data_IF_016296862476
#
_entry.id   IF_016296862476
#
_cell.length_a   1.000
_cell.length_b   1.000
_cell.length_c   1.000
_cell.angle_alpha   90.00
_cell.angle_beta   90.00
_cell.angle_gamma   90.00
#
_symmetry.space_group_name_H-M   'P 1'
#
loop_
_entity.id
_entity.type
_entity.pdbx_description
1 polymer ?
#
# COMPACT_ATOMS: atom_id res chain seq x y z
N UNK A 1 19.86 23.06 -1.00
CA UNK A 1 21.05 22.73 -1.49
C UNK A 1 21.68 24.24 -1.77
N UNK A 2 22.88 24.28 -1.13
CA UNK A 2 24.28 25.15 -1.88
C UNK A 2 25.65 25.21 -0.79
N UNK A 3 26.44 23.87 -1.54
CA UNK A 3 27.66 23.62 -0.77
C UNK A 3 28.59 24.99 -0.79
N UNK A 4 29.22 25.54 0.36
CA UNK A 4 30.75 25.81 -0.06
C UNK A 4 31.70 25.23 0.86
N UNK A 5 32.63 24.43 0.40
CA UNK A 5 33.69 24.06 0.64
C UNK A 5 34.63 25.06 0.54
N UNK A 6 35.43 25.41 2.04
CA UNK A 6 36.82 25.39 1.72
C UNK A 6 37.75 25.03 2.71
N UNK A 7 38.48 24.37 1.81
CA UNK A 7 39.97 24.08 2.38
C UNK A 7 40.47 25.03 3.00
N UNK A 8 40.67 23.94 4.34
CA UNK A 8 42.47 24.26 5.56
C UNK A 8 43.21 22.86 5.42
N UNK A 9 44.42 22.71 5.08
CA UNK A 9 45.39 22.10 5.81
C UNK A 9 45.54 22.50 7.68
N UNK A 10 46.33 21.37 8.11
CA UNK A 10 47.48 21.59 9.16
C UNK A 10 46.72 21.54 10.40
N UNK A 11 48.28 20.45 11.45
CA UNK A 11 48.61 20.52 12.29
C UNK A 11 47.72 20.31 13.82
N UNK A 12 48.55 18.89 14.42
CA UNK A 12 47.66 18.61 15.55
C UNK A 12 47.85 19.78 16.92
N UNK A 13 46.28 19.09 17.33
CA UNK A 13 46.51 19.80 18.74
C UNK A 13 45.55 18.78 19.44
N UNK A 14 45.72 18.16 20.49
CA UNK A 14 44.85 17.48 21.55
C UNK A 14 43.49 17.81 21.60
N UNK A 15 42.61 17.14 21.80
CA UNK A 15 41.60 16.74 22.58
C UNK A 15 39.96 15.90 22.46
N UNK A 16 40.32 14.87 23.12
CA UNK A 16 39.15 14.44 23.29
C UNK A 16 38.35 13.92 21.94
N UNK A 17 37.92 12.23 21.41
CA UNK A 17 36.44 11.63 21.18
C UNK A 17 36.41 10.86 22.06
N UNK A 18 35.11 10.92 23.04
CA UNK A 18 34.25 9.46 23.04
C UNK A 18 34.15 9.11 22.48
N UNK A 19 34.67 7.60 22.27
CA UNK A 19 34.08 6.61 21.90
C UNK A 19 32.93 6.03 22.77
N UNK A 20 31.66 6.43 22.13
CA UNK A 20 30.61 5.18 22.51
C UNK A 20 30.68 3.71 22.03
N UNK A 21 30.95 3.19 22.92
CA UNK A 21 31.11 1.59 23.22
C UNK A 21 30.28 1.24 24.21
N UNK A 22 29.46 0.05 23.64
CA UNK A 22 28.31 -0.64 23.52
C UNK A 22 28.65 -1.13 25.43
N UNK A 23 27.74 -1.01 26.39
CA UNK A 23 28.13 -2.04 27.57
C UNK A 23 27.85 -3.60 27.60
N UNK A 24 29.36 -3.71 27.67
CA UNK A 24 29.14 -5.44 27.65
C UNK A 24 28.35 -5.80 29.33
N UNK A 25 27.63 -6.47 29.31
CA UNK A 25 27.05 -7.01 30.95
C UNK A 25 28.36 -8.38 31.11
N UNK A 26 29.20 -7.80 31.95
CA UNK A 26 29.89 -8.68 32.63
C UNK A 26 30.04 -8.44 34.21
N UNK A 27 29.49 -9.03 35.70
CA UNK A 27 30.25 -8.52 36.65
C UNK A 27 30.09 -7.32 37.91
N UNK A 28 29.20 -6.83 37.97
CA UNK A 28 29.39 -6.40 39.15
C UNK A 28 28.16 -6.84 40.53
N UNK A 29 28.02 -7.47 41.11
CA UNK A 29 27.18 -8.50 42.23
C UNK A 29 26.86 -7.23 43.08
N UNK A 30 26.34 -6.27 42.56
CA UNK A 30 25.97 -4.92 43.08
C UNK A 30 25.01 -3.55 42.08
N UNK A 31 24.25 -4.54 41.09
CA UNK A 31 23.81 -3.76 39.97
C UNK A 31 22.74 -4.37 39.82
N UNK A 32 21.54 -4.43 41.36
CA UNK A 32 20.56 -5.04 41.94
C UNK A 32 19.31 -4.64 42.50
N UNK A 33 17.95 -4.48 41.52
CA UNK A 33 17.50 -3.37 42.05
C UNK A 33 17.28 -3.15 43.92
N UNK A 34 16.77 -2.38 44.09
CA UNK A 34 16.91 -1.63 45.58
C UNK A 34 18.38 -1.24 45.97
N UNK A 35 19.14 -0.95 45.28
CA UNK A 35 20.45 -0.20 45.90
C UNK A 35 20.31 1.14 46.05
N UNK A 36 19.49 1.85 46.20
CA UNK A 36 19.47 3.22 46.11
C UNK A 36 19.65 4.00 44.99
N UNK A 37 19.96 3.83 43.87
CA UNK A 37 20.28 4.50 42.50
C UNK A 37 20.12 3.68 41.55
N UNK A 38 18.94 4.36 40.78
CA UNK A 38 18.39 4.24 39.54
C UNK A 38 19.34 3.74 38.28
N UNK A 39 19.38 2.80 37.74
CA UNK A 39 20.28 2.40 37.05
C UNK A 39 19.88 2.21 35.21
N UNK A 40 20.63 2.15 34.10
CA UNK A 40 20.26 2.08 33.08
C UNK A 40 19.03 0.78 33.21
N UNK A 41 18.51 0.56 32.54
CA UNK A 41 17.30 -0.38 32.78
C UNK A 41 16.27 -0.27 33.38
N UNK A 42 16.19 0.02 34.99
CA UNK A 42 15.56 0.49 35.98
C UNK A 42 14.63 1.64 35.38
N UNK A 43 13.38 1.11 35.97
CA UNK A 43 12.17 2.56 35.61
C UNK A 43 12.05 2.87 36.75
N UNK A 44 12.72 2.81 38.52
CA UNK A 44 13.00 3.01 39.53
C UNK A 44 13.86 2.32 40.90
N UNK A 45 14.49 2.82 41.75
CA UNK A 45 15.08 1.78 42.66
C UNK A 45 14.85 2.12 43.90
N UNK A 46 14.07 1.90 44.88
CA UNK A 46 13.39 1.67 46.13
C UNK A 46 13.24 3.25 45.88
N UNK A 47 13.31 4.05 46.83
CA UNK A 47 12.78 5.52 46.52
C UNK A 47 13.06 6.65 45.76
N UNK A 48 14.10 6.22 44.85
CA UNK A 48 14.14 7.06 43.52
C UNK A 48 12.97 6.49 42.53
N UNK A 49 11.85 7.02 42.70
CA UNK A 49 10.95 6.85 41.82
C UNK A 49 11.05 7.70 40.55
N UNK A 50 11.97 8.56 39.88
CA UNK A 50 12.42 9.03 38.70
C UNK A 50 11.53 10.55 38.51
N UNK A 51 11.00 11.29 39.91
CA UNK A 51 10.01 12.15 40.27
C UNK A 51 8.64 11.52 39.84
N UNK A 52 7.72 10.59 39.50
CA UNK A 52 7.02 9.85 38.96
C UNK A 52 6.01 9.75 40.18
N UNK A 53 4.67 10.00 40.55
CA UNK A 53 3.99 9.97 41.31
C UNK A 53 2.41 8.69 40.93
N UNK A 54 1.68 8.88 41.57
CA UNK A 54 0.85 7.91 41.74
C UNK A 54 -0.45 9.00 40.57
N UNK A 55 -0.23 10.40 40.32
CA UNK A 55 -1.10 11.30 40.07
C UNK A 55 -0.22 11.35 37.99
N UNK A 56 1.03 11.17 38.26
CA UNK A 56 1.50 10.99 36.62
C UNK A 56 1.25 9.82 35.73
N UNK A 57 1.19 8.76 36.71
CA UNK A 57 0.65 7.57 36.51
C UNK A 57 -0.42 7.55 36.35
N UNK A 58 -1.53 8.10 36.24
CA UNK A 58 -3.29 8.56 36.12
C UNK A 58 -3.92 8.15 37.33
N UNK A 59 -3.27 7.62 38.40
CA UNK A 59 -4.52 8.04 39.56
C UNK A 59 -4.54 9.68 40.93
N UNK A 60 -5.72 9.47 41.58
CA UNK A 60 -5.46 10.82 41.51
C UNK A 60 -4.79 10.88 42.70
N UNK A 61 -5.21 10.17 43.75
CA UNK A 61 -4.18 9.93 45.46
C UNK A 61 -3.11 8.59 45.19
N UNK A 62 -2.87 8.35 46.61
CA UNK A 62 -2.00 7.37 46.82
C UNK A 62 -0.70 7.33 46.62
N UNK A 63 0.35 6.52 46.83
CA UNK A 63 1.75 6.71 47.16
C UNK A 63 2.67 5.80 46.42
N UNK A 64 3.31 5.98 44.87
CA UNK A 64 3.99 5.11 44.31
C UNK A 64 4.89 4.39 44.96
N UNK A 65 5.16 3.83 44.41
CA UNK A 65 6.70 2.80 45.23
C UNK A 65 7.11 1.89 43.62
N UNK A 66 8.72 0.89 44.60
CA UNK A 66 9.33 0.53 43.67
C UNK A 66 9.12 -0.69 44.31
N UNK A 67 8.92 -1.82 43.12
CA UNK A 67 8.93 -3.15 43.52
C UNK A 67 10.36 -3.96 43.28
N UNK A 68 10.09 -5.19 43.94
CA UNK A 68 11.84 -5.85 43.75
C UNK A 68 12.02 -6.17 42.25
N UNK A 69 11.87 -5.42 40.97
CA UNK A 69 11.99 -6.14 39.64
C UNK A 69 12.13 -4.33 39.26
N UNK A 70 11.96 -3.80 40.66
CA UNK A 70 12.08 -1.99 39.51
C UNK A 70 11.67 -1.66 38.63
N UNK A 71 10.28 -2.02 38.94
CA UNK A 71 9.12 -1.57 38.21
C UNK A 71 8.19 -0.70 38.75
N UNK A 72 7.52 0.18 38.77
CA UNK A 72 6.90 0.81 39.36
C UNK A 72 5.68 0.07 39.83
N UNK A 73 4.97 -0.02 41.31
CA UNK A 73 4.17 -0.25 41.38
C UNK A 73 3.01 0.67 42.20
N UNK A 74 2.13 0.11 41.25
CA UNK A 74 1.09 1.10 41.53
C UNK A 74 -0.44 0.77 42.54
N UNK A 75 -0.34 -0.75 43.19
CA UNK A 75 -1.19 -1.04 43.85
C UNK A 75 -1.56 -0.32 45.23
N UNK A 76 -0.84 0.77 45.50
CA UNK A 76 -1.23 1.68 46.62
C UNK A 76 -1.42 3.06 45.99
N UNK A 77 -1.48 3.30 44.69
CA UNK A 77 -2.11 4.20 44.05
C UNK A 77 -3.46 4.10 44.05
N UNK A 78 -4.31 5.33 44.26
CA UNK A 78 -6.18 5.36 44.62
C UNK A 78 -6.61 6.07 43.38
N UNK A 79 -7.37 5.01 42.79
CA UNK A 79 -8.60 5.88 42.18
C UNK A 79 -10.01 6.42 42.97
N UNK A 80 -10.52 7.16 43.61
CA UNK A 80 -11.91 7.42 44.14
C UNK A 80 -12.69 6.27 43.29
N UNK A 81 -13.27 5.41 43.63
CA UNK A 81 -14.20 4.05 43.94
C UNK A 81 -15.06 4.66 44.95
N UNK A 82 -16.10 4.67 44.09
CA UNK A 82 -18.07 5.24 45.39
C UNK A 82 -18.25 6.02 46.03
N UNK A 83 -18.51 6.71 45.79
CA UNK A 83 -19.10 7.98 45.93
C UNK A 83 -20.76 7.84 45.87
N UNK A 84 -21.62 7.27 46.49
CA UNK A 84 -22.56 6.98 46.06
C UNK A 84 -23.63 8.47 46.85
N UNK A 85 -24.50 9.24 45.51
CA UNK A 85 -24.83 10.59 46.18
C UNK A 85 -24.74 11.61 45.11
N UNK A 86 -23.66 11.08 44.59
CA UNK A 86 -22.82 12.15 42.88
C UNK A 86 -23.99 12.83 41.58
N UNK A 87 -24.92 11.75 42.07
CA UNK A 87 -26.03 12.10 40.55
C UNK A 87 -24.99 11.19 39.36
N UNK A 88 -23.76 10.93 39.30
CA UNK A 88 -22.91 10.71 38.12
C UNK A 88 -23.07 8.70 38.57
N UNK A 89 -23.57 7.77 37.50
CA UNK A 89 -23.27 6.11 37.59
C UNK A 89 -21.55 5.94 37.21
N UNK A 90 -21.29 5.52 38.09
CA UNK A 90 -19.58 5.21 37.81
C UNK A 90 -18.76 4.05 37.67
N UNK A 91 -18.22 3.39 37.52
CA UNK A 91 -17.39 2.31 37.29
C UNK A 91 -17.66 1.38 38.45
N UNK A 92 -18.54 0.60 38.65
CA UNK A 92 -18.89 0.34 40.14
C UNK A 92 -20.34 0.21 41.20
N UNK A 93 -21.17 1.36 39.83
CA UNK A 93 -22.16 1.62 40.73
C UNK A 93 -23.72 1.00 39.78
N UNK A 94 -24.40 0.84 40.46
CA UNK A 94 -26.16 0.46 39.15
C UNK A 94 -26.55 1.12 38.82
N UNK A 95 -26.52 2.55 40.36
CA UNK A 95 -27.58 3.54 39.77
C UNK A 95 -26.80 4.61 40.85
N UNK A 96 -26.95 5.70 40.93
CA UNK A 96 -26.66 7.07 42.17
C UNK A 96 -27.78 8.02 42.05
N UNK A 97 -28.58 8.11 43.15
CA UNK A 97 -29.24 8.87 43.67
C UNK A 97 -30.69 8.71 42.71
N UNK A 98 -31.29 9.80 41.54
CA UNK A 98 -32.11 9.60 40.81
C UNK A 98 -31.59 8.90 39.30
N UNK A 99 -30.35 8.92 39.19
CA UNK A 99 -29.79 8.27 38.51
C UNK A 99 -29.83 6.91 38.07
N UNK A 100 -30.97 6.31 37.40
CA UNK A 100 -31.21 4.69 37.49
C UNK A 100 -30.15 4.25 36.04
N UNK A 101 -29.74 5.05 35.27
CA UNK A 101 -29.08 4.34 34.08
C UNK A 101 -29.76 4.19 32.91
N UNK A 102 -30.99 4.91 33.12
CA UNK A 102 -32.42 4.15 31.81
C UNK A 102 -32.75 2.96 31.94
N UNK A 103 -32.42 1.89 33.72
CA UNK A 103 -33.06 0.87 34.17
C UNK A 103 -34.40 1.47 34.90
N UNK A 104 -35.19 0.18 35.06
CA UNK A 104 -36.64 -0.08 35.20
C UNK A 104 -37.09 -1.41 35.98
N UNK A 105 -37.98 -1.78 36.50
CA UNK A 105 -38.63 -2.73 36.76
C UNK A 105 -38.45 -4.04 35.80
N UNK A 106 -38.90 -3.47 35.23
CA UNK A 106 -39.41 -4.07 33.56
C UNK A 106 -37.89 -4.91 33.07
N UNK A 107 -36.90 -4.31 33.26
CA UNK A 107 -35.69 -4.37 32.44
C UNK A 107 -34.53 -4.85 33.18
N UNK A 108 -34.91 -5.13 34.55
CA UNK A 108 -34.88 -5.79 35.41
C UNK A 108 -35.49 -7.37 35.82
N UNK A 109 -36.50 -7.85 34.79
CA UNK A 109 -37.06 -8.43 34.92
C UNK A 109 -38.20 -9.07 36.08
N UNK A 110 -38.52 -7.96 36.52
CA UNK A 110 -39.53 -7.86 37.44
C UNK A 110 -40.76 -7.12 36.49
N UNK A 111 -42.09 -6.67 37.04
CA UNK A 111 -43.25 -6.65 36.49
C UNK A 111 -42.93 -4.93 37.06
N UNK A 112 -44.37 -4.20 36.64
CA UNK A 112 -44.39 -2.50 36.76
C UNK A 112 -44.46 -2.19 38.33
N UNK A 113 -43.97 -0.77 38.22
CA UNK A 113 -43.30 0.05 39.70
C UNK A 113 -42.21 0.66 39.93
N UNK A 114 -42.06 1.12 40.82
CA UNK A 114 -41.23 2.34 40.90
C UNK A 114 -39.47 2.09 41.36
N UNK A 115 -38.78 1.68 40.32
CA UNK A 115 -37.33 1.52 40.69
C UNK A 115 -36.29 2.51 41.13
N UNK A 116 -35.52 2.18 42.64
CA UNK A 116 -34.99 3.49 43.19
C UNK A 116 -33.94 2.97 43.32
N UNK A 117 -32.86 4.17 43.47
CA UNK A 117 -31.37 3.70 44.01
C UNK A 117 -31.40 4.05 45.61
N UNK A 118 -30.58 2.53 46.27
CA UNK A 118 -29.75 2.51 47.83
C UNK A 118 -28.49 2.19 47.56
N UNK A 119 -27.78 3.03 48.49
CA UNK A 119 -26.37 2.69 48.51
C UNK A 119 -25.42 2.25 47.47
N UNK A 120 -26.01 2.61 46.22
CA UNK A 120 -25.87 2.61 44.86
C UNK A 120 -25.83 1.42 44.07
N UNK A 121 -27.26 0.30 44.79
CA UNK A 121 -27.37 -0.75 44.12
C UNK A 121 -29.10 -0.45 43.89
N UNK A 122 -29.47 -1.23 42.68
CA UNK A 122 -30.76 -1.09 42.43
C UNK A 122 -31.80 -1.78 43.55
N UNK A 123 -32.53 -0.31 44.20
CA UNK A 123 -33.30 -0.87 45.09
C UNK A 123 -35.20 -1.43 44.37
N UNK A 124 -35.36 -2.43 44.22
CA UNK A 124 -36.78 -3.08 43.67
C UNK A 124 -37.35 -3.52 44.62
N UNK A 125 -37.81 -2.80 45.76
CA UNK A 125 -38.61 -2.83 46.80
C UNK A 125 -40.02 -2.26 46.08
N UNK A 126 -39.97 -1.60 45.06
CA UNK A 126 -41.01 -0.82 44.30
C UNK A 126 -41.35 -1.41 43.28
N UNK A 127 -41.01 -2.87 42.63
CA UNK A 127 -41.53 -3.54 41.81
C UNK A 127 -42.33 -4.26 41.97
N UNK A 128 -43.31 -4.38 41.42
CA UNK A 128 -44.09 -6.07 41.65
C UNK A 128 -43.58 -6.77 41.10
N UNK A 129 -44.20 -8.47 41.64
CA UNK A 129 -43.57 -9.10 41.09
C UNK A 129 -43.73 -9.53 38.97
N UNK A 130 -42.62 -10.37 38.65
CA UNK A 130 -42.39 -10.54 36.94
C UNK A 130 -44.14 -10.91 36.65
N UNK A 131 -44.31 -10.57 35.41
CA UNK A 131 -45.91 -11.08 35.27
C UNK A 131 -45.47 -12.48 34.32
N UNK A 132 -46.79 -13.36 35.07
CA UNK A 132 -46.71 -14.66 34.93
C UNK A 132 -47.85 -15.62 34.58
N UNK A 133 -47.40 -15.91 33.45
CA UNK A 133 -48.50 -16.21 32.81
C UNK A 133 -49.17 -17.87 33.77
N UNK A 134 -50.78 -18.03 33.41
CA UNK A 134 -50.85 -18.78 34.59
C UNK A 134 -51.13 -19.00 36.36
N UNK A 135 -51.22 -17.37 36.55
CA UNK A 135 -51.51 -16.75 38.11
C UNK A 135 -52.87 -16.23 38.00
N UNK A 136 -54.06 -16.58 36.77
CA UNK A 136 -55.23 -16.33 36.82
C UNK A 136 -54.97 -14.47 37.33
N UNK A 137 -54.53 -13.81 36.84
CA UNK A 137 -54.66 -12.23 36.48
C UNK A 137 -53.53 -11.87 35.47
N UNK A 138 -54.76 -10.73 34.81
CA UNK A 138 -54.06 -10.19 33.66
C UNK A 138 -53.12 -9.16 33.84
N UNK A 139 -51.70 -9.35 33.52
CA UNK A 139 -50.30 -8.28 33.82
C UNK A 139 -50.29 -7.66 32.51
N UNK A 140 -51.29 -6.46 31.90
CA UNK A 140 -50.91 -6.22 31.45
C UNK A 140 -50.08 -4.86 31.02
N UNK A 141 -49.38 -4.48 30.21
CA UNK A 141 -49.00 -4.97 28.90
C UNK A 141 -48.84 -6.33 28.51
N UNK A 142 -48.11 -6.76 29.75
CA UNK A 142 -47.29 -8.11 28.88
C UNK A 142 -48.02 -9.50 28.66
N UNK A 143 -49.06 -9.58 28.67
CA UNK A 143 -50.41 -10.54 29.01
C UNK A 143 -51.13 -10.01 28.19
N UNK A 144 -51.45 -10.37 27.30
CA UNK A 144 -52.89 -9.91 26.24
C UNK A 144 -54.40 -10.97 27.03
N UNK A 145 -54.13 -12.04 27.45
CA UNK A 145 -55.43 -13.01 28.29
C UNK A 145 -54.55 -13.88 29.40
N UNK A 146 -55.19 -14.62 30.03
CA UNK A 146 -54.90 -15.44 31.50
C UNK A 146 -55.80 -16.62 31.00
N UNK A 147 -55.36 -17.94 31.15
CA UNK A 147 -55.72 -19.03 30.67
C UNK A 147 -56.95 -19.06 30.13
N UNK A 148 -58.42 -18.85 30.60
CA UNK A 148 -59.71 -18.94 30.09
C UNK A 148 -59.95 -17.66 30.03
N UNK A 149 -59.68 -16.45 31.22
CA UNK A 149 -59.90 -15.03 30.56
C UNK A 149 -58.85 -14.87 29.22
N UNK A 150 -60.06 -13.85 28.34
CA UNK A 150 -59.87 -13.18 27.10
C UNK A 150 -59.20 -12.36 27.11
N UNK A 151 -59.66 -11.54 28.26
CA UNK A 151 -59.82 -9.96 28.38
C UNK A 151 -61.23 -9.24 27.62
N UNK A 152 -62.18 -10.76 27.90
CA UNK A 152 -63.36 -9.77 27.42
C UNK A 152 -63.45 -9.81 25.57
N UNK A 153 -62.15 -10.76 24.73
CA UNK A 153 -62.00 -10.58 23.40
C UNK A 153 -62.66 -11.87 23.13
N UNK A 154 -62.84 -12.14 22.18
CA UNK A 154 -63.19 -12.96 21.02
C UNK A 154 -62.77 -13.60 19.62
N UNK A 155 -62.81 -14.59 18.54
CA UNK A 155 -62.51 -14.17 17.59
C UNK A 155 -63.50 -12.94 16.34
N UNK A 156 -64.42 -13.05 17.03
CA UNK A 156 -65.45 -11.91 16.18
C UNK A 156 -64.94 -10.01 16.56
N UNK A 157 -64.35 -10.34 17.89
CA UNK A 157 -63.81 -9.04 18.49
C UNK A 157 -62.20 -8.75 17.79
N UNK A 158 -62.10 -9.58 17.17
CA UNK A 158 -60.82 -9.90 15.97
C UNK A 158 -60.44 -9.66 15.03
N UNK A 159 -61.88 -9.69 14.27
CA UNK A 159 -62.32 -9.77 13.12
C UNK A 159 -62.26 -10.90 12.23
N UNK A 160 -62.52 -12.00 12.54
CA UNK A 160 -62.64 -13.19 12.10
C UNK A 160 -64.37 -13.66 12.13
N UNK A 161 -64.43 -14.68 11.26
CA UNK A 161 -66.18 -14.76 10.84
C UNK A 161 -66.64 -15.85 12.23
N UNK A 162 -65.65 -16.52 12.43
CA UNK A 162 -66.30 -17.14 14.57
C UNK A 162 -65.19 -17.84 14.28
N UNK A 163 -65.23 -18.82 15.28
CA UNK A 163 -64.57 -19.89 16.10
C UNK A 163 -64.64 -19.74 17.24
N UNK A 164 -63.18 -20.21 17.68
CA UNK A 164 -62.89 -20.77 19.22
C UNK A 164 -61.76 -19.80 19.55
N UNK A 165 -61.50 -18.62 20.09
CA UNK A 165 -60.32 -17.98 20.66
C UNK A 165 -59.73 -19.01 21.83
N UNK A 166 -58.26 -18.99 21.58
CA UNK A 166 -57.52 -19.46 22.61
C UNK A 166 -56.58 -18.15 23.63
N UNK A 167 -55.84 -19.23 25.31
CA UNK A 167 -54.72 -18.17 25.09
C UNK A 167 -53.79 -19.20 25.37
N UNK A 168 -52.58 -18.60 24.97
CA UNK A 168 -51.01 -19.65 24.60
C UNK A 168 -51.08 -19.93 25.72
N UNK A 169 -49.16 -20.65 26.25
CA UNK A 169 -48.85 -20.56 26.95
C UNK A 169 -47.91 -19.77 27.41
N UNK A 170 -47.93 -18.37 26.87
CA UNK A 170 -46.81 -17.15 26.80
C UNK A 170 -48.05 -16.19 27.24
N UNK A 171 -49.46 -16.40 27.69
CA UNK A 171 -50.38 -15.33 27.74
C UNK A 171 -51.03 -14.36 26.25
N UNK A 172 -50.32 -15.03 25.33
CA UNK A 172 -51.13 -14.30 23.74
C UNK A 172 -52.10 -15.06 23.45
N UNK A 173 -52.53 -14.05 22.66
CA UNK A 173 -54.10 -14.77 22.03
C UNK A 173 -53.58 -15.75 20.90
N UNK A 174 -54.13 -17.00 20.61
CA UNK A 174 -53.91 -17.89 20.18
C UNK A 174 -55.13 -18.14 19.06
N UNK A 175 -54.92 -17.41 17.92
CA UNK A 175 -55.95 -17.14 16.77
C UNK A 175 -56.16 -18.26 16.00
N UNK A 176 -55.58 -19.49 16.31
CA UNK A 176 -55.29 -21.37 15.36
C UNK A 176 -56.65 -21.86 15.64
N UNK A 177 -57.48 -21.25 16.25
CA UNK A 177 -59.41 -21.83 16.54
C UNK A 177 -60.15 -21.53 15.51
N UNK A 178 -60.15 -19.74 15.10
CA UNK A 178 -60.74 -18.99 14.69
C UNK A 178 -61.05 -19.42 12.99
N UNK A 179 -62.04 -19.30 12.70
CA UNK A 179 -62.51 -19.87 11.36
C UNK A 179 -63.42 -18.82 10.24
N UNK A 180 -63.41 -18.60 9.09
CA UNK A 180 -64.04 -18.00 7.81
C UNK A 180 -63.06 -16.37 7.50
N UNK A 181 -63.00 -16.89 6.38
CA UNK A 181 -62.95 -16.84 4.97
C UNK A 181 -61.97 -18.12 4.46
N UNK A 182 -62.18 -18.87 3.45
CA UNK A 182 -61.36 -19.96 2.96
C UNK A 182 -60.76 -19.50 1.52
N UNK A 183 -59.24 -18.82 1.64
CA UNK A 183 -58.62 -18.19 0.81
C UNK A 183 -58.62 -19.48 -0.28
N UNK A 184 -58.48 -19.14 -1.60
CA UNK A 184 -58.37 -20.17 -2.61
C UNK A 184 -59.83 -21.22 -2.64
N UNK A 185 -61.06 -20.52 -2.83
CA UNK A 185 -62.30 -21.14 -3.20
C UNK A 185 -62.57 -20.64 -4.05
N UNK A 186 -61.99 -19.41 -5.05
CA UNK A 186 -62.36 -19.04 -6.44
C UNK A 186 -63.14 -17.31 -6.36
N UNK A 187 -64.20 -17.36 -5.35
CA UNK A 187 -65.14 -16.17 -4.95
C UNK A 187 -64.45 -15.34 -4.08
N UNK A 188 -64.13 -14.14 -4.51
CA UNK A 188 -63.50 -12.90 -3.41
C UNK A 188 -64.61 -12.74 -2.52
N UNK A 189 -64.71 -13.44 -1.05
CA UNK A 189 -65.95 -13.08 0.20
C UNK A 189 -65.73 -12.07 0.35
N UNK A 190 -66.42 -11.75 1.24
CA UNK A 190 -66.51 -10.28 2.36
C UNK A 190 -65.87 -10.36 3.70
N UNK A 191 -64.62 -9.47 3.29
CA UNK A 191 -63.68 -9.62 4.29
C UNK A 191 -61.89 -9.83 3.31
N UNK A 192 -62.19 -10.14 2.46
CA UNK A 192 -61.25 -10.78 1.45
C UNK A 192 -60.55 -9.42 0.33
N UNK A 193 -59.33 -9.24 0.18
CA UNK A 193 -58.83 -8.45 -1.27
C UNK A 193 -58.97 -9.24 -2.12
N UNK A 194 -58.50 -10.26 -2.05
CA UNK A 194 -58.75 -11.22 -3.42
C UNK A 194 -59.03 -12.74 -3.35
N UNK A 195 -59.28 -14.12 -4.17
CA UNK A 195 -58.92 -15.00 -3.68
C UNK A 195 -57.84 -16.06 -4.47
N UNK A 196 -56.74 -16.36 -4.29
CA UNK A 196 -56.22 -17.18 -5.60
C UNK A 196 -55.64 -16.43 -6.52
N UNK A 197 -56.33 -16.69 -8.01
CA UNK A 197 -56.17 -16.43 -9.04
C UNK A 197 -57.17 -15.09 -9.14
N UNK A 198 -58.32 -15.02 -8.36
CA UNK A 198 -59.28 -14.34 -8.82
C UNK A 198 -58.99 -12.84 -7.91
N UNK A 199 -58.08 -12.13 -8.34
CA UNK A 199 -57.42 -10.62 -8.06
C UNK A 199 -58.48 -8.97 -7.43
N UNK A 200 -60.15 -9.39 -7.36
CA UNK A 200 -60.71 -8.50 -7.65
C UNK A 200 -60.92 -7.18 -8.68
N UNK A 201 -60.04 -7.73 -9.62
CA UNK A 201 -60.10 -6.96 -10.75
C UNK A 201 -58.47 -5.86 -10.60
N UNK A 202 -58.04 -5.90 -9.54
CA UNK A 202 -57.01 -5.24 -8.80
C UNK A 202 -55.66 -5.35 -9.86
N UNK A 203 -54.92 -4.31 -10.08
CA UNK A 203 -53.65 -5.01 -11.06
C UNK A 203 -52.56 -4.25 -9.68
N UNK A 204 -50.97 -4.02 -10.28
CA UNK A 204 -50.10 -3.32 -9.47
C UNK A 204 -50.37 -1.79 -9.33
N UNK A 205 -50.41 -1.42 -10.91
CA UNK A 205 -51.08 0.06 -11.36
C UNK A 205 -52.25 0.71 -10.76
N UNK A 206 -53.36 -0.49 -10.41
CA UNK A 206 -54.24 0.51 -9.75
C UNK A 206 -54.32 0.72 -8.45
N UNK A 207 -53.24 -0.10 -7.70
CA UNK A 207 -52.76 0.45 -6.40
C UNK A 207 -51.94 1.09 -6.27
N UNK A 208 -51.51 1.83 -7.05
CA UNK A 208 -50.90 3.01 -7.08
C UNK A 208 -48.96 2.56 -7.34
N UNK A 209 -48.87 1.51 -7.48
CA UNK A 209 -47.33 0.83 -7.96
C UNK A 209 -47.12 1.32 -9.70
N UNK A 210 -46.70 2.37 -9.95
CA UNK A 210 -46.02 2.69 -11.00
C UNK A 210 -45.07 1.97 -12.16
N UNK A 211 -44.38 1.25 -11.48
CA UNK A 211 -43.46 0.80 -11.97
C UNK A 211 -43.47 -1.04 -12.71
N UNK A 212 -45.28 -1.30 -12.36
CA UNK A 212 -45.64 -2.55 -13.06
C UNK A 212 -45.32 -3.44 -11.88
N UNK A 213 -45.18 -4.91 -12.84
CA UNK A 213 -45.26 -6.01 -11.80
C UNK A 213 -46.32 -7.07 -11.61
N UNK A 214 -46.15 -8.10 -10.92
CA UNK A 214 -47.23 -8.82 -11.10
C UNK A 214 -48.19 -9.14 -9.81
N UNK A 215 -49.37 -8.82 -9.79
CA UNK A 215 -50.07 -8.70 -8.53
C UNK A 215 -50.58 -10.19 -8.48
N UNK A 216 -50.36 -10.59 -7.03
CA UNK A 216 -50.31 -12.02 -6.38
C UNK A 216 -51.36 -11.99 -5.03
N UNK A 217 -51.95 -12.84 -4.81
CA UNK A 217 -52.49 -13.45 -3.95
C UNK A 217 -52.52 -13.80 -2.41
N UNK A 218 -52.07 -13.97 -1.23
CA UNK A 218 -51.57 -14.51 -0.33
C UNK A 218 -52.62 -15.68 0.26
N UNK A 219 -52.42 -16.77 0.77
CA UNK A 219 -53.04 -17.62 1.34
C UNK A 219 -54.33 -17.06 2.50
N UNK A 220 -53.62 -15.86 3.15
CA UNK A 220 -54.48 -15.21 3.99
C UNK A 220 -55.42 -13.96 2.98
N UNK A 221 -55.69 -14.43 1.90
CA UNK A 221 -56.57 -13.50 0.93
C UNK A 221 -56.16 -11.44 1.14
N UNK A 222 -54.95 -11.68 1.22
CA UNK A 222 -54.46 -10.19 1.00
C UNK A 222 -53.46 -10.37 -0.68
N UNK A 223 -53.52 -8.88 -0.59
CA UNK A 223 -52.24 -8.57 -2.15
C UNK A 223 -50.81 -8.79 -1.43
N UNK A 224 -50.10 -9.22 -2.25
CA UNK A 224 -48.90 -9.31 -1.96
C UNK A 224 -48.16 -8.84 -2.82
N UNK A 225 -47.97 -7.41 -2.59
CA UNK A 225 -46.78 -6.27 -3.34
C UNK A 225 -45.96 -6.45 -3.19
N UNK A 226 -45.06 -7.51 -3.00
CA UNK A 226 -43.47 -7.76 -3.12
C UNK A 226 -43.07 -7.55 -4.43
N UNK A 227 -44.18 -8.62 -5.22
CA UNK A 227 -43.95 -8.69 -6.87
C UNK A 227 -44.44 -7.65 -7.94
N UNK A 228 -44.76 -6.38 -6.98
CA UNK A 228 -45.79 -5.08 -7.85
C UNK A 228 -44.38 -4.08 -7.86
N UNK A 229 -43.15 -4.18 -7.42
CA UNK A 229 -42.06 -3.10 -7.79
C UNK A 229 -41.77 -4.51 -8.90
N UNK A 230 -41.92 -4.12 -10.12
CA UNK A 230 -41.50 -4.51 -11.24
C UNK A 230 -39.93 -4.23 -11.28
N UNK A 231 -38.96 -5.91 -11.12
CA UNK A 231 -37.47 -5.80 -10.64
C UNK A 231 -37.22 -5.20 -12.45
N UNK A 232 -36.91 -4.08 -13.07
CA UNK A 232 -36.38 -3.36 -14.12
C UNK A 232 -35.75 -4.72 -15.24
N UNK A 233 -36.06 -4.94 -15.73
CA UNK A 233 -35.98 -6.35 -16.84
C UNK A 233 -33.82 -5.54 -17.37
N UNK A 234 -33.76 -5.97 -17.04
CA UNK A 234 -32.17 -6.49 -17.36
C UNK A 234 -31.99 -6.16 -18.96
N UNK A 235 -31.09 -5.05 -19.50
CA UNK A 235 -30.85 -5.16 -20.80
C UNK A 235 -31.85 -4.82 -21.46
N UNK A 236 -32.95 -4.12 -21.38
CA UNK A 236 -34.25 -3.41 -21.79
C UNK A 236 -33.86 -1.96 -22.44
N UNK A 237 -32.42 -1.57 -22.19
CA UNK A 237 -32.19 -0.23 -22.69
C UNK A 237 -32.55 1.20 -21.85
N UNK A 238 -33.28 0.92 -20.84
CA UNK A 238 -33.64 1.89 -19.65
C UNK A 238 -32.84 1.78 -18.93
N UNK A 239 -32.21 2.46 -18.16
CA UNK A 239 -31.71 2.48 -16.43
C UNK A 239 -32.71 3.14 -15.55
N UNK A 240 -33.84 1.47 -14.85
CA UNK A 240 -34.47 2.06 -14.23
C UNK A 240 -34.42 1.79 -12.32
N UNK A 241 -35.10 2.25 -12.05
CA UNK A 241 -34.57 2.87 -10.18
C UNK A 241 -34.00 1.92 -9.13
N UNK A 242 -33.90 0.49 -9.60
CA UNK A 242 -33.30 -0.46 -8.88
C UNK A 242 -32.46 -0.75 -9.50
N UNK A 243 -32.05 -0.51 -10.64
CA UNK A 243 -30.99 -1.12 -11.81
C UNK A 243 -29.32 -0.44 -11.03
N UNK A 244 -28.26 -0.77 -11.24
CA UNK A 244 -27.08 -0.15 -11.09
C UNK A 244 -26.56 -0.13 -12.66
N UNK A 245 -26.93 -0.27 -13.44
CA UNK A 245 -26.93 -0.68 -14.71
C UNK A 245 -27.56 -0.96 -15.83
N UNK A 246 -27.60 -0.81 -16.84
CA UNK A 246 -28.24 -1.46 -17.92
C UNK A 246 -27.39 -1.62 -19.61
N UNK A 247 -26.85 -2.69 -19.72
CA UNK A 247 -26.23 -2.95 -21.26
C UNK A 247 -24.84 -2.14 -20.84
N UNK A 248 -25.09 -0.84 -21.47
CA UNK A 248 -23.87 0.02 -21.32
C UNK A 248 -23.97 0.96 -20.69
N UNK A 249 -25.15 1.24 -19.98
CA UNK A 249 -25.65 2.37 -19.69
C UNK A 249 -24.99 2.49 -18.34
N UNK A 250 -23.96 2.94 -17.51
CA UNK A 250 -24.21 2.62 -15.72
C UNK A 250 -24.21 3.61 -14.51
N UNK A 251 -24.58 4.53 -15.30
CA UNK A 251 -25.44 5.73 -14.46
C UNK A 251 -24.25 6.37 -14.30
N UNK A 252 -23.88 7.00 -15.26
CA UNK A 252 -21.97 7.76 -15.36
C UNK A 252 -20.37 7.45 -14.18
N UNK A 253 -21.15 6.00 -14.15
CA UNK A 253 -19.80 5.04 -13.41
C UNK A 253 -19.09 4.73 -14.50
N UNK A 254 -17.82 4.70 -14.07
CA UNK A 254 -16.58 3.98 -14.75
C UNK A 254 -15.92 3.40 -14.16
N UNK A 255 -14.77 2.08 -14.58
CA UNK A 255 -14.41 1.36 -13.75
C UNK A 255 -13.58 2.99 -12.85
N UNK A 256 -12.51 3.95 -13.27
CA UNK A 256 -12.26 4.83 -12.20
C UNK A 256 -12.64 5.30 -11.45
N UNK A 257 -14.46 5.28 -11.15
CA UNK A 257 -15.34 6.45 -10.43
C UNK A 257 -15.28 4.61 -9.33
N UNK A 258 -15.60 3.33 -9.48
CA UNK A 258 -15.09 2.75 -8.65
C UNK A 258 -14.04 1.54 -8.41
N UNK A 259 -12.54 2.57 -8.30
CA UNK A 259 -11.88 2.76 -7.79
C UNK A 259 -10.61 2.00 -8.51
N UNK A 260 -10.94 1.76 -9.66
CA UNK A 260 -9.73 0.89 -10.49
C UNK A 260 -8.99 2.03 -11.31
N UNK A 261 -7.65 1.88 -11.98
CA UNK A 261 -6.78 3.05 -12.91
C UNK A 261 -7.33 2.77 -13.73
N UNK A 262 -8.29 2.38 -14.41
CA UNK A 262 -8.73 2.27 -15.72
C UNK A 262 -9.78 0.64 -16.30
N UNK A 263 -9.99 0.57 -17.98
CA UNK A 263 -10.86 -0.47 -18.14
C UNK A 263 -11.98 -0.39 -18.73
N UNK A 264 -13.09 -1.07 -18.89
CA UNK A 264 -14.62 -1.18 -19.16
C UNK A 264 -15.21 -1.71 -18.15
N UNK A 265 -16.19 -1.23 -17.93
CA UNK A 265 -17.30 -1.85 -16.54
C UNK A 265 -18.26 -2.89 -17.85
N UNK A 266 -18.44 -3.84 -17.26
CA UNK A 266 -19.66 -5.10 -18.03
C UNK A 266 -21.15 -4.71 -17.00
N UNK A 267 -22.17 -4.93 -17.94
CA UNK A 267 -23.35 -4.95 -16.73
C UNK A 267 -23.92 -6.80 -16.36
N UNK A 268 -24.14 -7.24 -15.23
CA UNK A 268 -24.36 -8.76 -15.25
C UNK A 268 -25.58 -8.72 -15.67
N UNK A 269 -26.19 -9.88 -15.84
CA UNK A 269 -27.75 -10.32 -16.29
C UNK A 269 -28.30 -10.10 -15.00
N UNK A 270 -28.07 -9.59 -14.08
CA UNK A 270 -28.95 -9.36 -12.73
C UNK A 270 -28.89 -7.43 -12.53
N UNK A 271 -27.97 -7.13 -13.40
CA UNK A 271 -27.86 -5.09 -13.35
C UNK A 271 -27.56 -4.70 -11.84
N UNK A 272 -26.35 -5.73 -12.76
CA UNK A 272 -25.21 -5.22 -10.98
C UNK A 272 -24.14 -4.58 -11.76
N UNK A 273 -23.47 -4.04 -11.53
CA UNK A 273 -21.87 -3.83 -12.18
C UNK A 273 -20.76 -4.44 -11.87
N UNK A 274 -20.51 -5.14 -12.81
CA UNK A 274 -19.18 -6.09 -12.63
C UNK A 274 -17.85 -5.49 -13.22
N UNK A 275 -17.18 -5.73 -12.47
CA UNK A 275 -15.75 -4.83 -11.97
C UNK A 275 -14.82 -5.43 -12.56
N UNK A 276 -14.77 -6.69 -13.18
CA UNK A 276 -13.81 -8.11 -13.55
C UNK A 276 -13.01 -7.59 -14.78
N UNK A 277 -13.51 -6.80 -15.95
CA UNK A 277 -13.21 -6.55 -17.06
C UNK A 277 -12.57 -4.81 -16.98
N UNK A 278 -12.18 -4.15 -15.56
CA UNK A 278 -11.24 -3.53 -14.89
C UNK A 278 -10.15 -3.80 -15.22
N UNK A 279 -9.20 -2.56 -15.16
CA UNK A 279 -7.58 -2.78 -15.12
C UNK A 279 -7.24 -3.05 -13.46
N UNK A 280 -6.94 -4.21 -13.62
CA UNK A 280 -6.29 -4.90 -12.00
C UNK A 280 -5.40 -3.85 -11.37
N UNK A 281 -5.53 -3.15 -10.43
CA UNK A 281 -4.85 -2.51 -9.70
C UNK A 281 -3.27 -2.66 -9.60
N UNK A 282 -2.36 -2.36 -9.86
CA UNK A 282 -0.89 -2.26 -10.28
C UNK A 282 -0.43 -3.84 -9.33
N UNK A 283 -0.27 -4.83 -10.12
CA UNK A 283 0.41 -5.96 -8.92
C UNK A 283 1.37 -6.54 -9.24
N UNK A 284 2.62 -5.30 -8.42
CA UNK A 284 4.34 -5.88 -8.89
C UNK A 284 4.67 -7.20 -8.53
N UNK A 285 5.02 -7.54 -9.64
CA UNK A 285 6.01 -8.86 -9.84
C UNK A 285 5.27 -10.02 -10.40
N UNK A 286 4.25 -9.44 -11.53
CA UNK A 286 3.90 -10.32 -12.15
C UNK A 286 4.41 -10.20 -13.71
N UNK A 287 5.44 -9.77 -13.62
CA UNK A 287 6.04 -9.62 -15.01
C UNK A 287 5.29 -8.78 -16.10
N UNK A 288 4.28 -7.79 -16.12
CA UNK A 288 3.30 -6.75 -17.04
C UNK A 288 3.97 -5.34 -16.10
N UNK A 289 3.81 -4.56 -17.08
CA UNK A 289 3.54 -3.08 -16.60
C UNK A 289 1.85 -2.96 -16.82
N UNK A 290 1.30 -2.48 -15.74
CA UNK A 290 -0.04 -1.96 -15.91
C UNK A 290 -0.31 -0.26 -15.70
N UNK A 291 -1.09 0.01 -15.70
CA UNK A 291 -1.52 1.58 -15.29
C UNK A 291 -1.52 1.92 -14.26
N UNK A 292 -0.62 2.23 -13.62
CA UNK A 292 0.18 3.09 -12.42
C UNK A 292 1.70 2.63 -12.14
N UNK A 293 2.10 1.55 -12.84
CA UNK A 293 3.37 1.19 -12.67
C UNK A 293 5.05 1.66 -13.47
N UNK A 294 5.89 1.93 -13.31
CA UNK A 294 7.01 2.48 -13.75
C UNK A 294 7.66 1.31 -14.41
N UNK A 295 7.49 -0.07 -13.72
CA UNK A 295 8.23 -1.12 -14.05
C UNK A 295 7.17 -2.46 -13.13
N UNK A 296 7.71 -3.51 -13.81
CA UNK A 296 7.52 -4.79 -12.86
C UNK A 296 8.47 -5.51 -12.88
N UNK A 297 9.01 -5.59 -12.00
CA UNK A 297 10.05 -7.04 -11.74
C UNK A 297 11.20 -6.71 -12.55
N UNK A 298 11.52 -7.76 -13.71
CA UNK A 298 12.33 -7.53 -14.53
C UNK A 298 11.87 -6.73 -16.08
N UNK A 299 10.55 -6.41 -15.99
CA UNK A 299 9.79 -5.77 -17.25
C UNK A 299 10.12 -4.65 -17.04
N UNK A 300 10.83 -3.21 -17.55
CA UNK A 300 11.57 -2.20 -17.21
C UNK A 300 10.17 -1.12 -17.88
N UNK A 301 9.46 -1.64 -18.99
CA UNK A 301 8.91 -1.22 -19.71
C UNK A 301 9.56 -0.60 -20.57
N UNK A 302 10.93 -0.81 -21.11
CA UNK A 302 11.82 0.25 -22.22
C UNK A 302 12.33 1.26 -21.29
N UNK A 303 12.43 1.39 -19.60
CA UNK A 303 13.08 2.04 -19.16
C UNK A 303 14.52 1.84 -18.94
N UNK A 304 15.28 2.80 -19.26
CA UNK A 304 17.13 2.61 -19.09
C UNK A 304 17.65 3.70 -18.06
N UNK A 305 19.07 3.74 -17.52
CA UNK A 305 19.03 4.63 -16.52
C UNK A 305 19.22 6.24 -17.74
N UNK A 306 19.92 5.23 -19.16
CA UNK A 306 19.67 6.33 -20.06
C UNK A 306 18.21 7.52 -20.23
N UNK A 307 17.39 6.64 -20.06
CA UNK A 307 16.11 7.18 -20.56
C UNK A 307 15.60 8.24 -18.98
N UNK A 308 16.21 7.68 -18.19
CA UNK A 308 16.19 8.65 -16.64
C UNK A 308 17.21 10.00 -16.45
N UNK A 309 18.16 10.23 -17.46
CA UNK A 309 18.89 10.80 -17.65
C UNK A 309 20.87 10.78 -16.99
N UNK A 310 20.73 9.35 -16.66
CA UNK A 310 22.22 8.97 -15.93
C UNK A 310 23.07 8.69 -17.38
N UNK A 311 23.95 8.15 -17.54
CA UNK A 311 25.19 8.16 -18.64
C UNK A 311 25.47 6.18 -18.59
N UNK A 312 25.62 5.71 -16.91
CA UNK A 312 25.58 4.42 -17.18
C UNK A 312 24.72 3.87 -16.08
N UNK A 313 24.60 2.71 -16.27
CA UNK A 313 24.09 1.36 -15.04
C UNK A 313 23.35 0.64 -15.94
N UNK A 314 22.69 -0.25 -14.86
CA UNK A 314 21.67 -1.21 -14.96
C UNK A 314 20.66 -0.28 -14.40
N UNK A 315 19.31 -0.16 -14.67
CA UNK A 315 18.24 0.21 -14.03
C UNK A 315 17.16 -0.94 -13.74
N UNK A 316 17.27 -1.23 -12.51
CA UNK A 316 16.29 -1.78 -11.65
C UNK A 316 14.82 -1.41 -11.57
N UNK A 317 14.26 -2.60 -10.91
CA UNK A 317 12.52 -2.49 -10.70
C UNK A 317 12.52 -3.08 -8.74
N UNK A 318 12.34 -1.90 -8.33
CA UNK A 318 11.86 -2.05 -6.51
C UNK A 318 10.34 -1.60 -6.45
N UNK A 319 9.73 -2.67 -5.71
CA UNK A 319 8.27 -2.01 -5.24
C UNK A 319 7.33 -0.96 -6.89
N UNK A 320 7.59 -1.38 -7.48
CA UNK A 320 7.03 -1.10 -9.34
C UNK A 320 7.44 0.30 -9.53
N UNK A 321 8.50 0.58 -8.79
CA UNK A 321 9.02 2.16 -9.34
C UNK A 321 10.62 1.90 -9.51
N UNK A 322 10.99 2.78 -10.69
CA UNK A 322 12.14 2.76 -11.20
C UNK A 322 13.34 2.91 -10.12
N UNK A 323 14.35 1.54 -9.66
CA UNK A 323 15.49 1.96 -8.46
C UNK A 323 16.74 2.21 -9.19
N UNK A 324 17.04 3.59 -9.38
CA UNK A 324 18.43 3.82 -9.73
C UNK A 324 19.42 4.14 -8.97
N UNK A 325 19.45 3.18 -8.22
CA UNK A 325 20.67 3.31 -7.10
C UNK A 325 21.71 2.52 -8.40
N UNK A 326 21.30 1.97 -8.77
CA UNK A 326 22.79 1.45 -9.73
C UNK A 326 23.07 1.90 -11.02
N UNK A 327 22.18 3.07 -11.68
CA UNK A 327 22.52 4.31 -12.17
C UNK A 327 23.53 5.40 -11.58
N UNK A 328 24.43 5.91 -12.51
CA UNK A 328 25.58 6.66 -12.56
C UNK A 328 25.98 7.31 -13.66
N UNK A 329 26.18 8.85 -13.25
CA UNK A 329 26.91 9.92 -13.96
C UNK A 329 28.28 9.61 -14.33
N UNK A 330 29.21 9.04 -14.01
CA UNK A 330 30.33 8.82 -13.74
C UNK A 330 31.38 7.32 -13.84
N UNK A 331 32.11 7.16 -14.51
CA UNK A 331 33.17 5.92 -14.53
C UNK A 331 34.34 6.12 -14.37
N UNK A 332 35.27 5.95 -13.20
CA UNK A 332 36.66 6.75 -12.95
C UNK A 332 37.27 5.45 -13.83
N UNK A 333 38.46 5.96 -14.49
CA UNK A 333 39.30 4.77 -14.97
C UNK A 333 41.16 5.66 -15.00
N UNK A 334 41.76 5.08 -14.69
CA UNK A 334 43.21 5.55 -14.68
C UNK A 334 43.58 4.84 -14.30
N UNK A 335 45.09 5.50 -14.31
CA UNK A 335 46.27 4.31 -13.54
C UNK A 335 46.58 5.27 -11.85
N UNK A 336 47.59 5.04 -11.54
CA UNK A 336 47.79 5.64 -10.38
C UNK A 336 48.67 6.88 -10.78
N UNK A 337 48.87 7.37 -12.13
CA UNK A 337 49.74 7.95 -12.61
C UNK A 337 48.79 9.60 -13.20
N UNK A 338 49.50 10.10 -14.18
CA UNK A 338 48.99 11.20 -14.69
C UNK A 338 47.84 10.53 -16.04
N UNK A 339 46.76 10.52 -16.14
CA UNK A 339 45.74 10.17 -17.01
C UNK A 339 45.42 11.73 -17.29
N UNK A 340 44.89 11.41 -19.04
CA UNK A 340 44.08 12.40 -19.62
C UNK A 340 43.15 12.18 -20.54
N UNK A 341 42.10 12.49 -20.94
CA UNK A 341 41.36 12.41 -21.70
C UNK A 341 41.13 14.01 -22.91
N UNK A 342 41.52 14.14 -23.51
CA UNK A 342 41.41 15.27 -24.67
C UNK A 342 40.08 15.37 -25.73
N UNK A 343 39.36 13.83 -25.60
CA UNK A 343 37.85 13.83 -26.80
C UNK A 343 37.00 12.65 -26.52
N UNK A 344 36.22 12.52 -26.91
CA UNK A 344 35.35 11.77 -27.18
C UNK A 344 34.14 11.67 -28.18
N UNK A 345 33.73 10.39 -28.09
CA UNK A 345 32.68 10.26 -28.96
C UNK A 345 31.83 8.85 -28.98
N UNK A 346 30.38 9.44 -29.47
CA UNK A 346 29.58 8.67 -28.42
C UNK A 346 28.62 7.17 -30.28
N UNK A 347 28.65 6.40 -29.83
CA UNK A 347 28.22 5.61 -31.17
C UNK A 347 27.16 5.90 -31.18
N UNK A 348 26.38 5.44 -32.41
CA UNK A 348 25.16 5.23 -32.22
C UNK A 348 24.46 4.41 -31.61
N UNK A 349 24.81 3.31 -30.43
CA UNK A 349 24.53 2.71 -29.80
C UNK A 349 24.33 3.53 -28.30
N UNK A 350 24.33 4.35 -28.19
CA UNK A 350 25.02 5.54 -27.51
C UNK A 350 26.06 5.01 -26.09
N UNK A 351 26.69 4.06 -26.26
CA UNK A 351 28.19 3.67 -25.81
C UNK A 351 29.49 5.27 -25.83
N UNK A 352 30.13 5.03 -25.04
CA UNK A 352 31.17 6.30 -25.08
C UNK A 352 32.60 5.96 -25.40
N UNK A 353 33.02 6.39 -26.51
CA UNK A 353 34.60 5.95 -26.74
C UNK A 353 35.66 7.24 -26.28
N UNK A 354 36.59 7.22 -25.59
CA UNK A 354 37.17 8.62 -24.82
C UNK A 354 38.76 8.17 -25.96
N UNK A 355 39.59 9.21 -25.93
CA UNK A 355 40.48 8.82 -26.37
C UNK A 355 41.51 10.52 -25.34
N UNK A 356 42.46 10.08 -25.29
CA UNK A 356 43.37 10.14 -24.94
C UNK A 356 45.04 9.74 -24.52
N UNK A 357 45.84 10.11 -23.11
CA UNK A 357 46.84 9.59 -22.91
C UNK A 357 46.57 8.61 -21.39
N UNK A 358 47.64 7.60 -21.23
CA UNK A 358 47.64 7.38 -19.73
C UNK A 358 48.96 7.16 -19.59
N UNK A 359 49.68 7.65 -18.07
CA UNK A 359 50.85 6.77 -17.99
C UNK A 359 51.38 5.88 -16.70
N UNK A 360 52.19 5.56 -16.12
CA UNK A 360 52.67 4.34 -15.42
C UNK A 360 53.03 3.07 -15.98
N UNK A 361 52.91 2.49 -14.91
CA UNK A 361 53.43 0.96 -15.80
C UNK A 361 52.75 -0.04 -16.43
N UNK A 362 51.53 -0.01 -16.04
CA UNK A 362 50.22 -0.61 -16.62
C UNK A 362 48.59 -0.09 -16.68
N UNK A 363 47.54 -0.45 -17.36
CA UNK A 363 46.74 0.21 -17.49
C UNK A 363 45.67 -1.16 -18.38
N UNK A 364 44.95 -1.53 -17.90
CA UNK A 364 43.86 -2.86 -18.38
C UNK A 364 44.69 -3.78 -19.34
N UNK A 365 45.94 -4.51 -18.59
CA UNK A 365 46.33 -5.71 -19.34
C UNK A 365 47.35 -5.38 -20.24
N UNK A 366 47.56 -3.37 -20.38
CA UNK A 366 48.49 -3.10 -21.17
C UNK A 366 49.80 -2.95 -20.64
N UNK A 367 51.24 -2.77 -20.80
CA UNK A 367 52.00 -2.74 -20.65
C UNK A 367 52.54 -1.89 -21.29
N UNK A 368 53.02 0.10 -20.04
CA UNK A 368 53.64 0.75 -20.80
C UNK A 368 54.51 0.77 -22.02
N UNK A 369 54.60 1.85 -22.97
CA UNK A 369 55.46 1.38 -24.09
C UNK A 369 56.42 2.52 -23.99
N UNK A 370 56.31 4.25 -23.30
CA UNK A 370 56.83 5.20 -22.75
C UNK A 370 56.24 5.84 -21.61
N UNK A 371 56.46 7.21 -21.27
CA UNK A 371 55.98 8.20 -20.70
C UNK A 371 54.93 8.43 -20.34
N UNK A 372 54.11 8.62 -21.42
CA UNK A 372 52.85 9.01 -21.99
C UNK A 372 52.24 7.70 -23.46
N UNK A 373 51.27 6.85 -22.90
CA UNK A 373 50.64 6.27 -24.00
C UNK A 373 49.51 6.83 -24.33
N UNK A 374 49.39 6.77 -25.90
CA UNK A 374 47.80 6.98 -26.58
C UNK A 374 47.55 5.61 -26.23
N UNK A 375 45.83 6.09 -25.74
CA UNK A 375 45.19 5.51 -24.91
C UNK A 375 43.31 5.93 -25.84
N UNK A 376 42.95 4.15 -26.12
CA UNK A 376 41.12 4.51 -26.41
C UNK A 376 40.48 3.64 -25.22
N UNK A 377 39.39 4.36 -25.28
CA UNK A 377 38.66 3.02 -23.87
C UNK A 377 37.22 3.11 -24.55
N UNK A 378 36.89 2.39 -24.60
CA UNK A 378 35.23 2.13 -24.73
C UNK A 378 34.84 1.60 -23.44
N UNK A 379 33.46 2.48 -22.96
CA UNK A 379 32.48 2.17 -22.34
C UNK A 379 31.19 1.70 -22.93
N UNK A 380 30.68 0.52 -22.39
CA UNK A 380 29.43 0.09 -22.39
C UNK A 380 28.38 0.72 -21.74
N UNK A 381 26.98 0.69 -22.26
CA UNK A 381 26.16 1.62 -21.17
C UNK A 381 25.82 1.26 -19.73
N UNK A 382 26.09 -0.28 -19.59
CA UNK A 382 26.59 -0.51 -18.05
C UNK A 382 27.74 0.22 -17.22
N UNK A 383 28.44 0.88 -18.07
CA UNK A 383 29.40 1.83 -17.08
C UNK A 383 31.00 0.50 -17.13
N UNK A 384 30.69 -0.57 -17.83
CA UNK A 384 31.38 -1.48 -18.07
C UNK A 384 32.93 -0.81 -19.06
N UNK A 385 34.15 -1.54 -18.98
CA UNK A 385 34.67 -1.31 -20.61
C UNK A 385 34.63 -2.51 -21.00
N UNK A 386 34.13 -1.39 -21.99
CA UNK A 386 34.07 -3.06 -23.50
C UNK A 386 35.40 -3.62 -24.14
N UNK A 387 36.56 -2.55 -24.11
CA UNK A 387 37.81 -2.80 -24.38
C UNK A 387 38.55 -1.44 -24.38
N UNK A 388 39.77 -1.71 -24.68
CA UNK A 388 40.89 -1.02 -24.28
C UNK A 388 41.90 -0.82 -25.76
N UNK A 389 42.34 -0.24 -26.07
CA UNK A 389 43.83 -0.02 -27.17
C UNK A 389 44.82 1.13 -26.48
N UNK A 390 45.80 0.66 -26.65
CA UNK A 390 47.26 1.49 -25.88
C UNK A 390 47.93 1.21 -27.00
N UNK A 391 48.71 2.34 -27.46
CA UNK A 391 49.99 2.36 -28.01
C UNK A 391 50.88 3.75 -28.56
N UNK A 392 52.47 3.33 -28.50
CA UNK A 392 53.02 4.89 -28.45
C UNK A 392 54.34 4.46 -28.69
N UNK A 393 55.89 5.55 -28.30
CA UNK A 393 56.83 5.45 -28.66
C UNK A 393 57.55 4.88 -27.64
N UNK A 394 58.36 5.23 -27.12
CA UNK A 394 59.25 5.16 -26.18
C UNK A 394 59.37 6.26 -25.11
N UNK A 395 58.63 7.31 -25.79
CA UNK A 395 58.38 8.86 -25.33
C UNK A 395 57.29 8.70 -24.85
N UNK A 396 56.73 10.47 -24.55
CA UNK A 396 55.34 10.55 -24.46
C UNK A 396 54.39 10.49 -26.09
N UNK A 397 53.16 10.27 -26.04
CA UNK A 397 52.08 9.93 -27.47
C UNK A 397 50.95 10.40 -26.46
N UNK A 398 50.16 10.91 -27.61
CA UNK A 398 48.82 11.90 -27.20
C UNK A 398 47.71 11.53 -27.76
N UNK A 399 46.60 11.04 -28.02
CA UNK A 399 45.69 11.29 -28.54
C UNK A 399 45.23 12.36 -28.55
N UNK A 400 44.84 13.62 -29.24
CA UNK A 400 44.35 15.19 -28.94
C UNK A 400 43.18 14.97 -29.66
N UNK A 401 43.00 14.38 -30.67
CA UNK A 401 41.31 14.59 -31.44
C UNK A 401 40.62 12.93 -31.84
N UNK A 402 39.58 12.93 -31.40
CA UNK A 402 38.90 11.52 -31.83
C UNK A 402 37.34 12.11 -33.47
N UNK A 403 37.55 10.90 -34.32
CA UNK A 403 36.37 11.14 -35.03
C UNK A 403 35.67 9.43 -35.03
N UNK A 404 34.70 9.62 -35.47
CA UNK A 404 33.81 8.08 -35.73
C UNK A 404 33.09 8.82 -37.15
N UNK A 405 32.92 7.44 -38.52
CA UNK A 405 32.12 7.59 -39.40
C UNK A 405 31.07 6.76 -39.70
N UNK A 406 30.01 6.80 -39.87
CA UNK A 406 29.10 6.26 -40.10
C UNK A 406 29.11 4.70 -40.02
N UNK A 407 30.02 4.29 -40.44
CA UNK A 407 30.36 2.58 -40.52
C UNK A 407 30.86 2.24 -38.75
N UNK A 408 31.13 3.40 -38.13
CA UNK A 408 32.08 3.09 -36.83
C UNK A 408 33.49 2.94 -36.97
N UNK A 409 33.74 3.13 -37.86
CA UNK A 409 35.42 3.89 -37.96
C UNK A 409 35.97 4.80 -37.22
N UNK A 410 37.15 4.28 -36.21
CA UNK A 410 37.45 5.61 -35.60
C UNK A 410 38.75 6.42 -36.46
N UNK A 411 38.95 7.30 -35.87
CA UNK A 411 39.98 8.19 -36.42
C UNK A 411 40.47 8.93 -35.65
N UNK A 412 41.72 8.88 -34.96
CA UNK A 412 42.61 9.46 -33.78
C UNK A 412 43.69 10.51 -34.28
N UNK A 413 43.84 11.75 -33.71
CA UNK A 413 44.59 12.25 -34.39
C UNK A 413 45.73 12.82 -33.09
N UNK A 414 46.88 12.54 -33.06
CA UNK A 414 47.63 13.32 -32.01
C UNK A 414 48.78 13.73 -31.82
N UNK A 415 49.83 13.68 -31.27
CA UNK A 415 50.88 13.80 -31.00
C UNK A 415 51.94 12.56 -30.92
N UNK A 416 53.08 12.40 -31.02
CA UNK A 416 54.22 11.82 -31.05
C UNK A 416 55.72 12.44 -30.62
N UNK A 417 56.16 11.97 -29.70
CA UNK A 417 57.48 12.44 -29.41
C UNK A 417 58.79 11.60 -29.65
N UNK A 418 58.09 10.35 -29.79
CA UNK A 418 59.41 9.17 -30.00
C UNK A 418 58.91 8.92 -31.68
N UNK A 419 59.88 7.55 -31.71
CA UNK A 419 60.13 7.39 -33.42
C UNK A 419 58.81 5.67 -33.51
N UNK A 420 57.60 5.85 -34.26
CA UNK A 420 56.31 5.58 -34.34
C UNK A 420 56.38 4.17 -35.99
N UNK A 421 56.49 3.44 -35.90
CA UNK A 421 56.69 2.46 -37.15
C UNK A 421 57.61 2.87 -38.30
N UNK A 422 58.80 3.21 -37.52
CA UNK A 422 60.10 3.33 -38.39
C UNK A 422 59.74 4.61 -39.21
N UNK A 423 59.27 5.34 -38.72
CA UNK A 423 59.20 7.15 -39.45
C UNK A 423 59.83 7.96 -38.62
N UNK A 424 61.12 8.37 -39.29
CA UNK A 424 61.85 9.46 -38.03
C UNK A 424 61.06 10.78 -38.11
N UNK A 425 60.97 11.12 -37.13
CA UNK A 425 60.55 13.12 -36.73
C UNK A 425 61.28 13.76 -37.81
N UNK A 426 59.97 14.92 -37.82
CA UNK A 426 60.04 16.23 -38.95
C UNK A 426 60.47 17.43 -37.84
N UNK A 427 61.36 17.36 -36.17
CA UNK A 427 61.25 18.05 -35.50
C UNK A 427 61.15 17.88 -33.98
N UNK A 428 60.73 18.69 -32.91
CA UNK A 428 60.59 17.85 -31.67
C UNK A 428 59.24 17.08 -31.24
N UNK A 429 58.50 17.16 -32.57
CA UNK A 429 57.09 16.48 -31.97
C UNK A 429 56.39 16.23 -32.94
N UNK A 430 56.15 14.85 -33.64
CA UNK A 430 55.36 14.32 -35.08
C UNK A 430 53.74 14.61 -34.80
N UNK A 431 52.98 14.93 -35.98
CA UNK A 431 51.35 14.46 -35.52
C UNK A 431 50.68 13.42 -36.25
N UNK A 432 50.25 12.52 -35.59
CA UNK A 432 49.59 11.43 -35.46
C UNK A 432 48.31 11.83 -35.87
N UNK A 433 47.78 10.78 -37.28
CA UNK A 433 46.82 10.52 -37.92
C UNK A 433 46.47 8.64 -38.30
N UNK A 434 45.45 8.32 -37.68
CA UNK A 434 45.24 6.81 -37.69
C UNK A 434 43.82 6.31 -37.55
N UNK A 435 43.27 5.57 -38.33
CA UNK A 435 42.47 5.03 -38.76
C UNK A 435 42.29 3.74 -38.32
N UNK A 436 41.00 3.42 -37.18
CA UNK A 436 40.92 2.04 -36.92
C UNK A 436 39.62 1.36 -37.63
N UNK A 437 39.99 0.77 -38.37
CA UNK A 437 38.50 -0.20 -39.24
C UNK A 437 38.39 -0.98 -37.80
N UNK A 438 37.32 -1.09 -37.32
CA UNK A 438 36.67 -2.39 -36.16
C UNK A 438 37.11 -3.09 -35.59
N UNK A 439 37.54 -2.86 -34.03
CA UNK A 439 38.30 -3.13 -33.46
C UNK A 439 37.65 -4.69 -33.04
N UNK A 440 37.94 -5.78 -33.45
CA UNK A 440 37.50 -7.24 -32.97
C UNK A 440 38.84 -7.85 -32.57
N UNK A 441 38.74 -7.95 -31.69
CA UNK A 441 39.95 -8.91 -31.00
C UNK A 441 40.22 -9.91 -31.40
N UNK A 442 41.62 -9.97 -32.42
CA UNK A 442 42.21 -11.02 -32.71
C UNK A 442 43.55 -10.95 -32.42
N UNK A 443 44.43 -11.34 -31.89
CA UNK A 443 45.73 -11.59 -31.59
C UNK A 443 46.34 -11.97 -32.95
N UNK A 444 47.78 -11.30 -33.42
CA UNK A 444 47.81 -11.21 -34.98
C UNK A 444 47.47 -10.50 -35.95
N UNK A 445 48.47 -8.95 -36.24
CA UNK A 445 48.20 -8.66 -37.34
C UNK A 445 47.44 -8.69 -38.20
N UNK A 446 46.34 -7.60 -38.69
CA UNK A 446 45.89 -7.31 -39.47
C UNK A 446 46.35 -5.76 -40.27
N UNK A 447 46.63 -6.17 -41.69
CA UNK A 447 46.79 -5.13 -42.46
C UNK A 447 46.02 -4.36 -43.03
N UNK A 448 45.74 -3.39 -42.70
CA UNK A 448 44.86 -2.26 -42.73
C UNK A 448 45.60 -0.74 -42.85
N UNK A 449 46.09 -0.20 -43.83
CA UNK A 449 46.74 1.37 -44.30
C UNK A 449 45.38 2.06 -44.99
N UNK A 450 45.22 3.39 -43.71
CA UNK A 450 44.88 4.10 -45.16
C UNK A 450 45.62 5.72 -44.29
N UNK A 451 46.90 6.08 -45.19
CA UNK A 451 47.80 7.38 -45.34
C UNK A 451 47.00 8.71 -45.14
N UNK A 452 47.43 9.48 -44.41
CA UNK A 452 47.15 10.74 -44.54
C UNK A 452 48.28 11.50 -43.69
N UNK A 453 49.68 11.27 -44.56
CA UNK A 453 50.53 12.28 -44.02
C UNK A 453 50.57 13.39 -44.51
N UNK A 454 50.50 14.19 -43.89
CA UNK A 454 50.64 16.45 -44.28
C UNK A 454 52.58 16.36 -43.99
N UNK A 455 52.55 16.78 -45.37
CA UNK A 455 53.89 16.22 -46.23
C UNK A 455 55.22 15.51 -45.63
N UNK A 456 55.45 15.19 -47.28
CA UNK A 456 56.49 14.73 -47.69
C UNK A 456 56.93 13.37 -47.96
N UNK A 457 56.34 12.57 -49.49
CA UNK A 457 57.13 11.75 -50.11
C UNK A 457 56.50 10.38 -50.04
N UNK A 458 56.11 10.29 -50.21
CA UNK A 458 55.30 8.21 -50.40
C UNK A 458 55.96 7.16 -51.55
N UNK A 459 56.49 7.00 -51.60
CA UNK A 459 57.08 5.86 -52.80
C UNK A 459 56.81 4.38 -52.16
N UNK A 460 55.84 3.90 -53.22
CA UNK A 460 55.33 2.52 -53.15
C UNK A 460 56.44 1.86 -53.25
N UNK A 461 56.38 0.07 -52.49
CA UNK A 461 56.76 -0.46 -53.06
C UNK A 461 55.94 -1.77 -53.00
N UNK A 462 55.77 -2.57 -54.27
CA UNK A 462 54.94 -3.69 -53.90
C UNK A 462 55.65 -5.05 -53.73
N UNK A 463 55.24 -6.13 -53.23
CA UNK A 463 55.76 -7.86 -53.38
C UNK A 463 54.36 -8.38 -54.00
N UNK A 464 54.78 -9.03 -55.28
CA UNK A 464 54.20 -9.81 -55.91
C UNK A 464 53.33 -11.36 -55.44
N UNK A 465 52.43 -11.79 -56.21
CA UNK A 465 51.77 -12.87 -55.94
C UNK A 465 52.55 -13.96 -56.19
N UNK A 466 52.22 -15.15 -55.02
CA UNK A 466 51.78 -16.10 -55.66
C UNK A 466 51.29 -17.12 -54.55
#
# INVERSE_FOLDING_TARGET
MRYISILILTFAFTACHVVLDIADHTNNSNDGCGNGIREIGEACDIDDLNNQTCQTMGYQFGALSCNAQCEFDTSDCDVLLNICGNAIVEAGEQCDSNNLGGATCDSLGYGSGDLSCLDCYFNVSGCSEAPTCGDEIIDAPAEECEGTDLNGSDCGTLGYAGGTLACDELCHFDRSGCSGGTCGNGTVDTGEECDGSNLNQSSCELLGFSDGGTLSCSDSCTFVTSECAGGGTCGDGTLDTTEECDGTDFNGETCVTQGFPGGSLSCSDQCTIDTSTCDPLAQCGNSIVETGEECDGSNLGGGTCGSLGYWFGALDCSSCSYDETHCRDAVVSGTAAHDLTYSSVITPAGEIIQAGYVSGTSFYGHTALGGEDCVLIKYNLDGTVGWTAQWGSSENDRVLGLAQDQNGNLYAVGQTFGVMDGQAHAGSVSRLAEAHRSVVCRDHRPKGILDLALNGWAVRLEPQHA
#
